data_IF_097847279262
#
_entry.id   IF_097847279262
#
_cell.length_a   1.000
_cell.length_b   1.000
_cell.length_c   1.000
_cell.angle_alpha   90.00
_cell.angle_beta   90.00
_cell.angle_gamma   90.00
#
_symmetry.space_group_name_H-M   'P 1'
#
loop_
_entity.id
_entity.type
_entity.pdbx_description
1 polymer ?
#
# COMPACT_ATOMS: atom_id res chain seq x y z
N UNK A 1 22.49 10.26 -14.78
CA UNK A 1 22.41 9.50 -13.95
C UNK A 1 23.43 9.08 -12.90
N UNK A 2 22.66 9.10 -11.78
CA UNK A 2 23.56 9.32 -10.46
C UNK A 2 23.78 8.43 -10.30
N UNK A 3 25.44 8.07 -10.21
CA UNK A 3 25.74 6.66 -9.70
C UNK A 3 26.61 6.52 -8.44
N UNK A 4 25.95 6.22 -7.42
CA UNK A 4 26.31 6.47 -6.16
C UNK A 4 25.78 5.60 -4.83
N UNK A 5 26.45 5.37 -3.78
CA UNK A 5 25.50 4.19 -2.96
C UNK A 5 24.46 5.44 -2.29
N UNK A 6 22.92 5.00 -2.18
CA UNK A 6 22.39 6.28 -1.51
C UNK A 6 22.45 6.21 -0.44
N UNK A 7 22.30 7.72 0.49
CA UNK A 7 22.79 7.29 2.14
C UNK A 7 21.54 7.20 2.32
N UNK A 8 21.52 6.48 3.03
CA UNK A 8 20.06 5.71 3.87
C UNK A 8 18.92 6.59 4.51
N UNK A 9 17.80 6.31 4.49
CA UNK A 9 16.52 6.90 5.07
C UNK A 9 17.38 7.77 6.26
N UNK A 10 16.48 8.68 6.64
CA UNK A 10 16.78 9.59 7.68
C UNK A 10 16.59 8.90 9.13
N UNK A 11 17.00 8.93 10.26
CA UNK A 11 17.71 8.26 11.18
C UNK A 11 17.53 9.44 12.41
N UNK A 12 16.39 9.06 12.95
CA UNK A 12 16.10 9.75 14.43
C UNK A 12 16.48 9.45 15.60
N UNK A 13 17.27 10.16 16.61
CA UNK A 13 17.59 9.72 18.10
C UNK A 13 16.52 10.14 18.81
N UNK A 14 16.15 9.87 19.59
CA UNK A 14 14.73 10.25 21.11
C UNK A 14 15.64 9.55 22.14
N UNK A 15 15.90 10.22 23.06
CA UNK A 15 16.25 9.85 24.95
C UNK A 15 15.44 10.37 25.68
N UNK A 16 14.94 9.66 26.75
CA UNK A 16 14.62 10.06 27.82
C UNK A 16 14.32 8.93 28.68
N UNK A 17 15.00 9.68 30.19
CA UNK A 17 15.50 8.76 31.34
C UNK A 17 16.28 7.46 31.09
N UNK A 18 16.97 7.92 30.19
CA UNK A 18 18.47 6.87 30.27
C UNK A 18 17.86 5.74 29.00
N UNK A 19 16.75 5.70 28.30
CA UNK A 19 16.48 5.13 27.04
C UNK A 19 16.74 5.78 25.94
N UNK A 20 17.21 4.91 24.70
CA UNK A 20 17.42 5.81 23.30
C UNK A 20 15.96 5.10 22.93
N UNK A 21 15.63 5.74 21.76
CA UNK A 21 14.48 5.24 20.62
C UNK A 21 15.22 5.61 19.06
N UNK A 22 15.97 4.82 18.46
CA UNK A 22 16.32 5.47 17.18
C UNK A 22 14.77 5.20 15.98
N UNK A 23 14.28 5.90 15.81
CA UNK A 23 13.18 5.77 14.33
C UNK A 23 14.01 6.11 13.01
N UNK A 24 14.15 4.93 12.65
CA UNK A 24 13.93 5.07 10.51
C UNK A 24 13.36 4.99 9.86
N UNK A 25 13.33 6.78 9.49
CA UNK A 25 11.97 6.84 8.08
C UNK A 25 12.22 5.86 6.86
N UNK A 26 10.74 5.64 6.32
CA UNK A 26 10.87 4.86 5.28
C UNK A 26 9.93 5.72 4.32
N UNK A 27 9.94 5.76 3.40
CA UNK A 27 9.22 6.19 1.95
C UNK A 27 8.86 4.76 0.96
N UNK A 28 8.36 5.00 0.37
CA UNK A 28 6.70 4.29 -0.35
C UNK A 28 6.46 4.80 -1.79
N UNK A 29 6.54 4.35 -3.14
CA UNK A 29 7.24 4.03 -3.50
C UNK A 29 9.05 3.84 -3.32
N UNK A 30 9.44 2.77 -3.75
CA UNK A 30 10.95 2.62 -4.11
C UNK A 30 11.74 2.07 -5.41
N UNK A 31 12.53 2.83 -6.28
CA UNK A 31 13.47 1.79 -6.86
C UNK A 31 13.38 0.47 -6.40
N UNK A 32 13.12 -0.20 -7.39
CA UNK A 32 13.03 -2.19 -7.03
C UNK A 32 14.72 -2.59 -6.52
N UNK A 33 15.16 -1.90 -7.25
CA UNK A 33 17.01 -2.38 -7.13
C UNK A 33 17.96 -1.84 -6.62
N UNK A 34 17.01 -0.66 -5.60
CA UNK A 34 17.81 0.55 -4.49
C UNK A 34 18.30 -0.21 -3.52
N UNK A 35 20.01 0.15 -4.13
CA UNK A 35 20.68 0.17 -2.98
C UNK A 35 21.07 0.97 -1.57
N UNK A 36 21.08 0.95 -0.49
CA UNK A 36 21.21 1.67 0.38
C UNK A 36 22.07 1.43 1.41
N UNK A 37 22.73 2.36 1.76
CA UNK A 37 24.01 2.26 2.95
C UNK A 37 23.24 2.08 4.29
N UNK A 38 23.65 0.72 4.77
CA UNK A 38 22.57 0.02 5.94
C UNK A 38 23.97 -0.27 7.09
N UNK A 39 24.86 0.50 7.13
CA UNK A 39 26.04 0.37 7.95
C UNK A 39 25.92 0.39 8.94
N UNK A 40 25.58 1.95 9.49
CA UNK A 40 25.30 2.49 10.56
C UNK A 40 23.54 2.12 11.46
N UNK A 41 22.88 1.28 10.42
CA UNK A 41 21.57 0.61 10.83
C UNK A 41 22.08 -0.78 11.14
N UNK A 42 23.16 -0.98 10.99
CA UNK A 42 23.95 -2.51 10.93
C UNK A 42 24.55 -2.04 12.46
N UNK A 43 24.85 -1.37 12.88
CA UNK A 43 26.09 -1.25 13.72
C UNK A 43 24.68 -0.67 15.28
N UNK A 44 23.67 -0.19 14.66
CA UNK A 44 22.74 0.12 15.95
C UNK A 44 21.58 -1.01 16.06
N UNK A 45 21.29 -1.89 15.22
CA UNK A 45 20.80 -3.12 15.37
C UNK A 45 21.64 -4.01 16.39
N UNK A 46 23.08 -4.27 16.34
CA UNK A 46 24.16 -5.01 17.13
C UNK A 46 23.70 -4.60 18.20
N UNK A 47 23.47 -3.13 18.93
CA UNK A 47 23.38 -2.67 19.97
C UNK A 47 21.77 -2.63 20.87
N UNK A 48 20.83 -2.72 19.65
CA UNK A 48 19.58 -3.02 20.22
C UNK A 48 18.83 -3.95 20.70
N UNK A 49 18.13 -3.46 21.97
CA UNK A 49 17.77 -4.31 22.65
C UNK A 49 16.31 -5.37 21.64
N UNK A 50 15.95 -4.34 20.99
CA UNK A 50 14.78 -4.78 20.12
C UNK A 50 14.31 -4.41 19.05
N UNK A 51 13.85 -5.06 18.03
CA UNK A 51 13.12 -3.72 16.56
C UNK A 51 11.72 -4.11 16.73
N UNK A 52 11.33 -2.91 16.50
CA UNK A 52 9.92 -2.25 16.52
C UNK A 52 9.13 -2.80 15.17
N UNK A 53 8.42 -3.53 14.78
CA UNK A 53 7.91 -3.46 13.62
C UNK A 53 7.23 -2.03 12.68
N UNK A 54 6.68 -1.36 11.93
CA UNK A 54 6.60 -0.61 11.03
C UNK A 54 5.01 -0.62 12.07
N UNK A 55 4.06 0.33 12.45
CA UNK A 55 2.81 0.79 12.84
C UNK A 55 2.00 0.58 11.25
N UNK A 56 1.60 -0.46 11.84
CA UNK A 56 0.39 -1.21 11.25
C UNK A 56 -1.05 -1.58 11.64
N UNK A 57 -1.78 -1.71 10.92
CA UNK A 57 -3.41 -2.41 11.38
C UNK A 57 -3.53 -3.44 10.40
N UNK A 58 -3.31 -4.60 11.25
CA UNK A 58 -3.76 -6.38 10.77
C UNK A 58 -5.26 -6.43 10.98
N UNK A 59 -6.01 -7.37 10.24
CA UNK A 59 -7.53 -7.81 10.41
C UNK A 59 -7.05 -9.05 10.69
N UNK A 60 -7.88 -9.52 12.00
CA UNK A 60 -8.00 -10.44 12.37
C UNK A 60 -9.18 -11.63 11.80
N UNK A 61 -8.67 -12.31 10.15
CA UNK A 61 -9.61 -13.28 10.06
C UNK A 61 -9.79 -14.50 10.54
N UNK A 62 -10.57 -14.98 10.67
CA UNK A 62 -10.87 -16.56 11.02
C UNK A 62 -11.20 -17.18 9.70
N UNK A 63 -11.15 -18.65 9.51
CA UNK A 63 -11.19 -19.23 8.78
C UNK A 63 -12.55 -19.49 8.40
N UNK A 64 -13.85 -18.67 8.99
CA UNK A 64 -14.90 -18.71 8.54
C UNK A 64 -14.96 -16.96 8.09
N UNK A 65 -14.16 -16.24 8.13
CA UNK A 65 -13.84 -14.79 7.55
C UNK A 65 -13.59 -15.24 6.35
N UNK A 66 -12.66 -15.81 6.04
CA UNK A 66 -12.14 -16.06 4.64
C UNK A 66 -13.24 -16.36 3.77
N UNK A 67 -14.13 -17.43 4.43
CA UNK A 67 -15.70 -18.23 3.75
C UNK A 67 -16.08 -16.93 3.25
N UNK A 68 -16.80 -15.85 4.47
CA UNK A 68 -17.40 -15.23 3.96
C UNK A 68 -16.79 -14.12 3.01
N UNK A 69 -15.48 -14.24 2.80
CA UNK A 69 -14.81 -12.96 1.70
C UNK A 69 -15.01 -13.77 0.55
N UNK A 70 -15.00 -14.78 0.27
CA UNK A 70 -15.00 -15.25 -1.22
C UNK A 70 -16.87 -15.26 -1.23
N UNK A 71 -17.81 -15.11 -0.12
CA UNK A 71 -19.12 -15.17 -0.80
C UNK A 71 -19.30 -13.65 -1.21
N UNK A 72 -18.69 -12.65 -0.50
CA UNK A 72 -19.06 -11.47 -0.81
C UNK A 72 -17.84 -10.78 -2.01
N UNK A 73 -17.02 -11.62 -2.82
CA UNK A 73 -16.10 -11.36 -3.61
C UNK A 73 -17.18 -11.28 -4.71
N UNK A 74 -17.86 -11.60 -5.34
CA UNK A 74 -19.13 -11.04 -6.04
C UNK A 74 -19.93 -9.93 -5.91
N UNK A 75 -20.18 -9.54 -4.46
CA UNK A 75 -20.87 -8.08 -4.49
C UNK A 75 -20.02 -7.29 -4.16
N UNK A 76 -18.25 -7.62 -3.99
CA UNK A 76 -17.02 -6.63 -4.10
C UNK A 76 -16.72 -6.22 -5.20
N UNK A 77 -16.88 -7.24 -6.46
CA UNK A 77 -16.45 -6.79 -7.86
C UNK A 77 -17.67 -6.44 -8.59
N UNK A 78 -18.78 -6.46 -7.86
CA UNK A 78 -19.85 -5.70 -8.66
C UNK A 78 -19.56 -3.78 -8.21
N UNK A 79 -18.97 -3.81 -7.10
CA UNK A 79 -18.65 -2.46 -6.80
C UNK A 79 -17.44 -1.45 -7.22
N UNK A 80 -16.47 -2.46 -7.42
CA UNK A 80 -15.54 -1.96 -8.31
C UNK A 80 -15.85 -1.30 -9.54
N UNK A 81 -16.86 -1.59 -10.44
CA UNK A 81 -17.46 -1.33 -11.85
C UNK A 81 -18.53 -0.33 -11.40
N UNK A 82 -18.33 0.37 -12.30
CA UNK A 82 -19.33 1.62 -12.55
C UNK A 82 -20.61 1.01 -13.38
N UNK A 83 -21.83 1.46 -12.69
CA UNK A 83 -23.52 1.09 -12.95
C UNK A 83 -23.80 1.44 -14.46
N UNK A 84 -24.49 0.54 -14.93
CA UNK A 84 -25.29 0.71 -16.39
C UNK A 84 -24.30 0.40 -17.65
N UNK A 85 -23.12 -0.41 -17.44
CA UNK A 85 -22.21 -0.23 -18.49
C UNK A 85 -21.57 1.06 -18.75
N UNK A 86 -21.60 2.45 -17.74
CA UNK A 86 -20.99 3.27 -18.10
C UNK A 86 -19.11 3.47 -18.25
N UNK A 87 -19.09 4.02 -18.61
CA UNK A 87 -17.19 4.12 -18.62
C UNK A 87 -16.60 5.25 -18.25
N UNK A 88 -15.18 5.44 -17.63
CA UNK A 88 -14.71 6.81 -17.11
C UNK A 88 -15.02 7.91 -17.49
N UNK A 89 -15.28 8.05 -19.07
CA UNK A 89 -15.45 9.01 -20.34
C UNK A 89 -16.71 9.65 -20.11
N UNK A 90 -17.51 8.66 -19.33
CA UNK A 90 -19.31 9.07 -18.61
C UNK A 90 -19.64 9.94 -17.90
N UNK A 91 -18.73 9.59 -17.00
CA UNK A 91 -18.11 9.86 -15.09
C UNK A 91 -17.41 11.35 -14.81
N UNK A 92 -16.50 11.14 -15.47
CA UNK A 92 -15.16 12.54 -15.30
C UNK A 92 -15.15 13.39 -15.67
N UNK A 93 -14.99 14.52 -15.66
CA UNK A 93 -14.91 16.00 -16.84
C UNK A 93 -13.76 15.64 -18.13
N UNK A 94 -14.12 16.13 -18.86
CA UNK A 94 -13.69 15.87 -20.44
C UNK A 94 -11.58 16.01 -20.07
N UNK A 95 -11.46 17.03 -19.72
CA UNK A 95 -10.65 17.34 -19.53
C UNK A 95 -9.39 16.29 -18.72
N UNK A 96 -9.80 15.76 -17.78
CA UNK A 96 -9.41 14.54 -16.95
C UNK A 96 -9.55 13.76 -17.19
N UNK A 97 -10.53 13.34 -18.11
CA UNK A 97 -10.98 11.75 -19.13
C UNK A 97 -9.20 12.07 -20.00
N UNK A 98 -8.72 13.48 -21.10
CA UNK A 98 -8.10 13.07 -21.86
C UNK A 98 -6.43 13.07 -21.35
N UNK A 99 -6.64 13.42 -19.94
CA UNK A 99 -5.17 13.03 -19.34
C UNK A 99 -5.21 11.51 -18.78
N UNK A 100 -6.11 10.79 -18.27
CA UNK A 100 -6.25 9.38 -18.13
C UNK A 100 -6.19 8.84 -19.31
N UNK A 101 -6.75 8.86 -20.28
CA UNK A 101 -6.69 8.41 -21.42
C UNK A 101 -4.86 7.96 -22.05
N UNK A 102 -4.41 9.41 -22.16
CA UNK A 102 -2.83 9.13 -22.48
C UNK A 102 -2.16 8.51 -21.55
N UNK A 103 -2.71 8.72 -20.22
CA UNK A 103 -1.42 7.46 -19.03
C UNK A 103 -1.79 6.24 -19.26
N UNK A 104 -3.35 5.94 -19.49
CA UNK A 104 -3.45 4.51 -19.75
C UNK A 104 -3.08 4.36 -21.08
N UNK A 105 -3.10 4.56 -21.98
CA UNK A 105 -2.13 4.14 -23.09
C UNK A 105 -0.87 4.20 -22.85
N UNK A 106 -0.33 4.35 -22.29
CA UNK A 106 1.72 4.29 -21.89
C UNK A 106 1.68 3.16 -20.87
N UNK A 107 0.88 3.28 -19.84
CA UNK A 107 0.94 1.95 -18.86
C UNK A 107 -0.33 0.79 -18.76
N UNK A 108 -1.28 0.78 -19.24
CA UNK A 108 -2.24 -0.01 -19.04
C UNK A 108 -2.88 -0.14 -20.91
N UNK A 109 -2.11 -0.10 -21.78
CA UNK A 109 -2.86 -0.39 -23.35
C UNK A 109 -3.37 -1.15 -23.40
N UNK A 110 -3.50 -2.86 -22.84
CA UNK A 110 -4.08 -3.97 -23.37
C UNK A 110 -5.52 -3.85 -22.39
N UNK A 111 -5.37 -3.14 -21.05
CA UNK A 111 -6.68 -3.20 -20.25
C UNK A 111 -7.75 -2.43 -20.90
N UNK A 112 -8.93 -3.07 -21.53
CA UNK A 112 -10.24 -2.61 -21.29
C UNK A 112 -11.08 -2.52 -20.62
N UNK A 113 -10.97 -3.84 -19.26
CA UNK A 113 -11.61 -3.57 -18.34
C UNK A 113 -11.29 -2.07 -17.44
N UNK A 114 -10.14 -1.56 -16.94
CA UNK A 114 -9.80 -0.49 -16.25
C UNK A 114 -11.29 0.76 -16.67
N UNK A 115 -11.39 0.55 -18.38
CA UNK A 115 -12.19 2.02 -18.75
C UNK A 115 -13.54 1.92 -17.71
N UNK A 116 -14.65 0.74 -17.18
CA UNK A 116 -15.45 0.32 -16.73
C UNK A 116 -15.09 0.44 -15.18
N UNK A 117 -14.02 0.71 -14.80
CA UNK A 117 -14.12 0.81 -12.81
C UNK A 117 -14.35 1.71 -12.39
N UNK A 118 -14.43 2.24 -11.18
CA UNK A 118 -15.12 3.29 -10.66
C UNK A 118 -13.59 4.12 -10.93
N UNK A 119 -13.62 5.46 -10.42
CA UNK A 119 -12.32 6.66 -10.97
C UNK A 119 -11.54 5.97 -10.03
N UNK A 120 -11.79 6.15 -8.26
CA UNK A 120 -10.80 5.57 -7.54
C UNK A 120 -10.08 4.08 -7.65
N UNK A 121 -11.14 3.26 -8.09
CA UNK A 121 -10.15 1.90 -8.74
C UNK A 121 -9.36 1.98 -9.88
N UNK A 122 -9.53 2.60 -10.57
CA UNK A 122 -9.00 2.95 -11.92
C UNK A 122 -7.70 3.62 -12.00
N UNK A 123 -7.78 4.45 -10.94
CA UNK A 123 -6.73 5.51 -10.65
C UNK A 123 -5.58 4.38 -9.85
N UNK A 124 -5.90 3.86 -8.59
CA UNK A 124 -5.20 3.03 -7.82
C UNK A 124 -4.59 1.97 -9.22
N UNK A 125 -5.29 1.58 -10.43
CA UNK A 125 -4.63 0.35 -11.39
C UNK A 125 -3.82 0.85 -11.93
N UNK A 126 -3.93 1.96 -12.55
CA UNK A 126 -3.10 2.34 -13.58
C UNK A 126 -1.41 3.38 -12.56
N UNK A 127 -2.30 4.07 -11.33
CA UNK A 127 -0.60 3.92 -10.19
C UNK A 127 0.08 2.72 -10.02
N UNK A 128 -0.90 1.80 -10.09
CA UNK A 128 0.38 0.40 -9.89
C UNK A 128 0.85 -0.08 -10.74
N UNK A 129 0.26 0.36 -12.41
CA UNK A 129 1.17 -0.39 -13.50
C UNK A 129 2.38 0.83 -13.63
N UNK A 130 2.29 1.71 -13.72
CA UNK A 130 3.09 3.24 -13.42
C UNK A 130 4.04 3.03 -12.80
N UNK A 131 3.73 2.82 -11.31
CA UNK A 131 5.10 1.82 -10.55
C UNK A 131 5.84 0.50 -11.13
N UNK A 132 5.26 -0.10 -11.44
CA UNK A 132 5.69 -1.34 -12.19
C UNK A 132 6.52 -0.76 -13.39
N UNK A 133 6.06 -0.57 -13.96
CA UNK A 133 6.78 0.12 -15.56
C UNK A 133 7.47 0.75 -15.25
N UNK A 134 7.61 1.96 -14.06
CA UNK A 134 9.01 2.74 -13.67
C UNK A 134 10.33 1.92 -12.97
N UNK A 135 9.81 0.59 -12.75
CA UNK A 135 11.36 -0.06 -11.69
C UNK A 135 10.94 0.33 -10.40
N UNK A 136 9.84 0.56 -10.42
CA UNK A 136 9.61 0.89 -8.61
C UNK A 136 8.69 -0.10 -8.21
N UNK A 137 9.09 -0.15 -6.90
CA UNK A 137 7.89 -1.37 -5.81
C UNK A 137 7.74 -0.77 -4.55
N UNK A 138 6.34 -0.79 -4.39
CA UNK A 138 5.51 -0.33 -3.08
C UNK A 138 6.15 -1.52 -1.80
N UNK A 139 6.71 -2.64 -2.02
CA UNK A 139 7.09 -3.66 -0.83
C UNK A 139 8.22 -2.66 -0.13
N UNK A 140 8.18 -2.67 1.35
CA UNK A 140 9.28 -1.59 2.16
C UNK A 140 10.48 -2.77 1.88
N UNK A 141 11.03 -2.16 1.16
CA UNK A 141 12.98 -2.66 0.99
C UNK A 141 13.84 -2.53 2.61
N UNK A 142 13.52 -1.35 2.78
CA UNK A 142 13.69 -0.88 3.72
C UNK A 142 13.91 -1.82 5.31
N UNK A 143 12.47 -2.18 5.39
CA UNK A 143 12.08 -2.36 6.83
C UNK A 143 12.58 -4.85 6.36
N UNK A 144 12.56 -4.84 5.22
CA UNK A 144 12.94 -6.09 4.54
C UNK A 144 14.36 -6.42 4.73
N UNK A 145 15.01 -5.50 4.96
CA UNK A 145 16.68 -4.99 4.74
C UNK A 145 16.56 -4.97 6.52
N UNK A 146 15.67 -4.36 7.18
CA UNK A 146 16.25 -4.36 8.80
C UNK A 146 16.03 -5.77 9.55
N UNK A 147 14.88 -6.15 8.91
CA UNK A 147 13.93 -7.38 9.71
C UNK A 147 15.17 -8.18 9.24
N UNK A 148 15.31 -8.83 8.28
CA UNK A 148 16.62 -9.87 7.87
C UNK A 148 17.74 -10.13 8.93
N UNK A 149 17.84 -8.39 8.96
CA UNK A 149 19.65 -8.17 9.52
C UNK A 149 19.21 -8.19 11.08
N UNK A 150 18.52 -8.08 11.51
CA UNK A 150 17.75 -8.15 13.51
C UNK A 150 17.99 -9.57 13.24
N UNK A 151 16.86 -10.35 12.77
CA UNK A 151 17.22 -11.98 12.27
C UNK A 151 18.91 -12.98 12.68
N UNK A 152 19.26 -11.91 11.45
CA UNK A 152 20.64 -12.59 11.56
C UNK A 152 21.62 -11.98 12.81
N UNK A 153 21.08 -11.23 13.63
CA UNK A 153 21.54 -10.74 14.38
C UNK A 153 21.01 -11.20 16.15
N UNK A 154 20.05 -11.95 15.81
CA UNK A 154 19.12 -12.64 16.95
C UNK A 154 18.55 -11.55 18.25
N UNK A 155 18.43 -10.13 17.30
CA UNK A 155 17.49 -8.99 17.85
C UNK A 155 16.16 -9.53 17.89
N UNK A 156 14.95 -9.42 18.80
CA UNK A 156 13.69 -9.84 18.85
C UNK A 156 13.26 -8.67 17.62
N UNK A 157 12.40 -9.02 16.93
CA UNK A 157 11.49 -8.21 16.71
C UNK A 157 9.88 -7.73 17.36
N UNK A 158 9.62 -7.12 17.56
CA UNK A 158 8.13 -6.44 18.42
C UNK A 158 7.33 -6.03 17.77
N UNK A 159 6.30 -6.80 17.40
CA UNK A 159 4.82 -6.51 16.90
C UNK A 159 4.04 -5.15 17.11
N UNK A 160 4.30 -4.22 16.53
CA UNK A 160 3.42 -2.51 17.10
C UNK A 160 2.12 -2.69 16.17
N UNK A 161 1.65 -3.35 15.36
CA UNK A 161 0.70 -3.32 14.78
C UNK A 161 -0.78 -3.60 15.81
N UNK A 162 -1.63 -2.96 15.16
CA UNK A 162 -3.14 -3.11 15.98
C UNK A 162 -3.62 -4.28 15.47
N UNK A 163 -4.28 -4.95 15.66
CA UNK A 163 -4.87 -5.93 15.35
C UNK A 163 -6.51 -5.51 15.56
N UNK A 164 -7.31 -5.41 14.54
CA UNK A 164 -8.53 -5.19 14.72
C UNK A 164 -9.15 -6.34 14.17
N UNK A 165 -10.11 -7.22 15.07
CA UNK A 165 -11.37 -7.94 14.63
C UNK A 165 -11.84 -7.38 13.34
N UNK A 166 -11.92 -8.14 12.62
CA UNK A 166 -12.74 -7.83 11.14
C UNK A 166 -14.14 -8.68 11.21
N UNK A 167 -15.04 -8.04 11.95
CA UNK A 167 -16.34 -8.67 12.07
C UNK A 167 -17.07 -8.13 10.67
N UNK A 168 -16.62 -9.07 9.66
CA UNK A 168 -17.21 -9.31 8.29
C UNK A 168 -19.15 -9.23 8.44
N UNK A 169 -19.72 -8.29 8.94
CA UNK A 169 -21.26 -8.39 8.79
C UNK A 169 -21.36 -8.09 7.14
N UNK A 170 -22.27 -8.60 6.29
CA UNK A 170 -22.76 -9.17 5.25
C UNK A 170 -23.54 -7.70 5.08
N UNK A 171 -24.25 -6.95 6.17
CA UNK A 171 -25.44 -6.09 6.09
C UNK A 171 -24.32 -4.61 6.00
N UNK A 172 -23.82 -4.34 6.62
CA UNK A 172 -22.69 -3.46 6.93
C UNK A 172 -21.72 -3.45 5.67
N UNK A 173 -21.31 -4.07 5.06
CA UNK A 173 -20.19 -4.52 3.91
C UNK A 173 -21.01 -4.05 3.15
N UNK A 174 -22.25 -4.41 2.37
CA UNK A 174 -23.31 -4.36 1.31
C UNK A 174 -23.08 -2.26 1.40
N UNK A 175 -23.88 -1.84 3.23
CA UNK A 175 -23.75 -0.45 3.46
C UNK A 175 -22.55 0.21 2.87
N UNK A 176 -21.57 -0.22 3.12
CA UNK A 176 -20.14 0.77 2.83
C UNK A 176 -20.23 0.72 1.46
N UNK A 177 -19.96 -0.61 0.80
CA UNK A 177 -20.23 -0.33 -0.53
C UNK A 177 -21.32 0.26 -1.27
N UNK A 178 -22.12 0.58 -0.53
CA UNK A 178 -23.51 1.30 -1.24
C UNK A 178 -23.04 2.98 -0.82
N UNK A 179 -22.36 3.14 0.16
CA UNK A 179 -22.29 4.50 0.60
C UNK A 179 -21.06 4.95 -0.27
N UNK A 180 -20.03 3.97 -0.81
CA UNK A 180 -18.71 4.15 -1.53
C UNK A 180 -19.69 4.64 -2.64
N UNK A 181 -20.26 3.96 -3.42
CA UNK A 181 -20.64 3.97 -5.02
C UNK A 181 -21.82 5.33 -4.64
N UNK A 182 -22.25 6.15 -4.06
CA UNK A 182 -23.10 7.17 -3.77
C UNK A 182 -22.42 8.37 -3.56
N UNK A 183 -20.86 8.33 -2.97
CA UNK A 183 -20.23 9.51 -2.42
C UNK A 183 -19.49 9.65 -3.91
N UNK A 184 -18.68 9.39 -4.82
CA UNK A 184 -18.46 9.10 -6.01
C UNK A 184 -19.34 10.10 -6.87
N UNK A 185 -20.49 9.98 -6.39
CA UNK A 185 -21.42 10.89 -7.55
C UNK A 185 -22.14 12.18 -7.12
N UNK A 186 -21.98 12.07 -6.01
CA UNK A 186 -22.37 13.64 -5.75
C UNK A 186 -21.15 14.64 -5.24
N UNK A 187 -19.71 14.26 -5.32
CA UNK A 187 -18.44 15.37 -5.15
C UNK A 187 -17.71 15.87 -6.44
N UNK A 188 -18.93 15.51 -7.82
CA UNK A 188 -18.10 15.55 -9.28
C UNK A 188 -19.05 16.93 -9.38
#
# INVERSE_FOLDING_TARGET
VVTGVMPGPGLWRVESGGRQLWILGTVSPLPRDMKWEALKVGELLAQADAVLSPAGADADLSAGDVMKMMTLARSANAAIKLPDRATLADVIPTDTYALWSGLKQQYLPDDKKVERQRPVFASQELYDAAIVAEGMTRTNIVWSAVSARAMELGVPIVDTGVRMPLALDRSRYKTGIQALAKSEIDDV
#
